data_IF_905882755268
#
_entry.id   IF_905882755268
#
_cell.length_a   1.000
_cell.length_b   1.000
_cell.length_c   1.000
_cell.angle_alpha   90.00
_cell.angle_beta   90.00
_cell.angle_gamma   90.00
#
_symmetry.space_group_name_H-M   'P 1'
#
loop_
_entity.id
_entity.type
_entity.pdbx_description
1 polymer ?
#
# COMPACT_ATOMS: atom_id res chain seq x y z
N UNK A 1 -33.93 58.16 18.58
CA UNK A 1 -32.44 56.66 18.91
C UNK A 1 -31.82 56.19 17.68
N UNK A 2 -30.62 56.37 17.47
CA UNK A 2 -29.86 55.78 16.39
C UNK A 2 -29.59 54.59 17.09
N UNK A 3 -29.51 53.73 16.04
CA UNK A 3 -29.15 52.15 16.12
C UNK A 3 -27.80 52.11 15.19
N UNK A 4 -26.77 51.56 15.77
CA UNK A 4 -25.31 51.19 15.25
C UNK A 4 -25.62 49.98 14.32
N UNK A 5 -24.94 50.40 13.08
CA UNK A 5 -25.20 48.73 12.08
C UNK A 5 -23.59 48.03 12.52
N UNK A 6 -23.57 46.85 12.96
CA UNK A 6 -22.44 46.31 13.46
C UNK A 6 -21.50 45.50 11.96
N UNK A 7 -20.98 46.06 11.16
CA UNK A 7 -20.58 44.96 9.93
C UNK A 7 -19.61 43.90 10.49
N UNK A 8 -20.09 42.78 10.44
CA UNK A 8 -19.13 41.33 10.23
C UNK A 8 -18.28 41.30 9.62
N UNK A 9 -17.01 41.28 9.46
CA UNK A 9 -16.12 41.37 8.47
C UNK A 9 -15.44 39.63 8.51
N UNK A 10 -16.22 38.72 7.57
CA UNK A 10 -16.11 37.28 7.38
C UNK A 10 -14.63 37.44 6.36
N UNK A 11 -13.46 36.79 7.22
CA UNK A 11 -12.33 36.70 6.87
C UNK A 11 -12.34 35.04 6.14
N UNK A 12 -12.49 35.02 5.09
CA UNK A 12 -12.55 33.24 4.28
C UNK A 12 -10.83 32.85 4.36
N UNK A 13 -10.54 32.09 4.95
CA UNK A 13 -9.33 31.30 5.22
C UNK A 13 -9.43 30.70 4.16
N UNK A 14 -8.11 30.98 3.02
CA UNK A 14 -7.56 29.79 1.99
C UNK A 14 -6.86 28.67 2.39
N UNK A 15 -7.99 27.95 2.59
CA UNK A 15 -7.36 26.48 3.24
C UNK A 15 -6.08 25.99 1.70
N UNK A 16 -4.88 26.40 1.74
CA UNK A 16 -4.09 25.98 0.90
C UNK A 16 -3.77 24.45 1.03
N UNK A 17 -4.75 23.89 0.29
CA UNK A 17 -4.34 22.34 -0.75
C UNK A 17 -2.89 22.37 -0.49
N UNK A 18 -1.93 22.12 -0.02
CA UNK A 18 -0.63 21.31 -0.30
C UNK A 18 -0.99 20.11 -1.36
N UNK A 19 -0.69 20.63 -2.51
CA UNK A 19 -0.78 19.42 -3.60
C UNK A 19 0.59 18.55 -3.05
N UNK A 20 -0.06 17.10 -2.97
CA UNK A 20 1.30 16.11 -2.82
C UNK A 20 1.62 15.50 -4.04
N UNK A 21 3.53 15.58 -3.90
CA UNK A 21 3.90 15.04 -4.98
C UNK A 21 3.46 14.19 -5.91
N UNK A 22 2.91 13.84 -7.17
CA UNK A 22 2.15 13.46 -7.97
C UNK A 22 3.08 12.16 -9.32
N UNK A 23 4.27 11.80 -8.77
CA UNK A 23 4.83 11.06 -9.67
C UNK A 23 6.05 10.24 -9.12
N UNK A 24 5.30 9.04 -7.97
CA UNK A 24 5.79 8.26 -7.27
C UNK A 24 6.18 7.02 -8.46
N UNK A 25 7.36 6.89 -9.28
CA UNK A 25 7.79 5.95 -9.94
C UNK A 25 9.27 4.68 -8.85
N UNK A 26 9.31 4.81 -7.70
CA UNK A 26 9.53 3.91 -6.99
C UNK A 26 8.93 4.43 -5.54
N UNK A 27 8.49 3.17 -4.84
CA UNK A 27 8.13 3.69 -3.66
C UNK A 27 8.38 2.09 -2.77
N UNK A 28 7.66 2.17 -1.34
CA UNK A 28 7.09 1.45 -0.88
C UNK A 28 6.09 0.83 -0.29
N UNK A 29 5.38 -0.25 -0.22
CA UNK A 29 4.15 -0.45 0.01
C UNK A 29 4.41 -0.53 1.65
N UNK A 30 3.60 0.03 2.43
CA UNK A 30 2.99 0.21 3.67
C UNK A 30 1.63 -0.27 4.08
N UNK A 31 0.92 -0.86 5.03
CA UNK A 31 -0.34 -0.64 5.76
C UNK A 31 -0.41 0.26 6.56
N UNK A 32 -1.91 0.78 6.84
CA UNK A 32 -1.84 1.34 8.06
C UNK A 32 -3.55 1.71 7.87
N UNK A 33 -3.97 2.19 9.32
CA UNK A 33 -5.39 2.37 9.77
C UNK A 33 -6.13 3.54 8.86
N UNK A 34 -5.46 4.36 8.29
CA UNK A 34 -6.02 5.53 7.68
C UNK A 34 -6.07 5.68 6.26
N UNK A 35 -7.22 6.15 5.55
CA UNK A 35 -7.33 5.90 4.23
C UNK A 35 -6.71 7.40 3.44
N UNK A 36 -6.96 8.68 4.23
CA UNK A 36 -5.99 9.46 4.03
C UNK A 36 -4.24 9.91 3.75
N UNK A 37 -4.19 9.76 2.52
CA UNK A 37 -2.47 9.93 2.00
C UNK A 37 -1.92 10.97 2.95
N UNK A 38 -0.46 10.51 3.64
CA UNK A 38 0.98 11.43 3.96
C UNK A 38 1.71 11.80 3.51
N UNK A 39 2.33 12.91 2.79
CA UNK A 39 3.89 13.02 2.25
C UNK A 39 5.10 11.98 3.05
N UNK A 40 4.60 11.73 4.40
CA UNK A 40 5.35 11.20 5.39
C UNK A 40 5.20 10.21 5.86
N UNK A 41 5.54 8.67 5.65
CA UNK A 41 4.91 7.59 6.33
C UNK A 41 4.99 7.89 7.85
N UNK A 42 5.78 8.53 8.47
CA UNK A 42 6.02 8.46 9.91
C UNK A 42 4.84 9.14 10.58
N UNK A 43 4.31 9.88 9.83
CA UNK A 43 2.47 10.55 9.76
C UNK A 43 1.25 9.50 9.88
N UNK A 44 1.46 8.41 9.19
CA UNK A 44 0.39 7.46 9.16
C UNK A 44 0.07 6.99 10.18
N UNK A 45 -1.09 6.85 11.02
CA UNK A 45 -0.61 5.81 11.90
C UNK A 45 -1.40 3.86 12.02
N UNK A 46 -0.76 3.47 12.76
CA UNK A 46 -0.76 2.32 12.80
C UNK A 46 -0.08 1.49 11.65
N UNK A 47 1.07 2.04 11.02
CA UNK A 47 1.96 1.62 10.20
C UNK A 47 2.35 0.37 10.19
N UNK A 48 2.77 -0.38 9.50
CA UNK A 48 3.51 -1.91 8.95
C UNK A 48 4.15 -1.59 7.95
N UNK A 49 5.62 -1.81 7.87
CA UNK A 49 5.70 -1.83 6.02
C UNK A 49 5.78 -3.60 6.29
N UNK A 50 6.05 -3.92 4.66
CA UNK A 50 5.34 -4.76 3.66
C UNK A 50 7.01 -5.72 3.17
N UNK A 51 6.62 -6.81 3.26
CA UNK A 51 7.59 -7.85 2.74
C UNK A 51 7.27 -8.87 1.67
N UNK A 52 8.13 -9.48 0.79
CA UNK A 52 8.04 -10.43 -0.13
C UNK A 52 8.64 -11.47 0.65
N UNK A 53 7.79 -12.76 0.81
CA UNK A 53 8.22 -14.11 1.65
C UNK A 53 7.36 -14.86 0.81
N UNK A 54 8.28 -16.23 0.89
CA UNK A 54 8.03 -17.35 0.26
C UNK A 54 7.50 -18.45 1.70
N UNK A 55 6.13 -18.52 1.79
CA UNK A 55 6.00 -19.83 2.92
C UNK A 55 5.84 -20.89 2.99
N UNK A 56 5.78 -21.38 1.81
CA UNK A 56 5.37 -22.79 0.71
C UNK A 56 6.75 -22.96 0.10
N UNK A 57 7.93 -22.75 -0.27
CA UNK A 57 9.11 -23.61 -1.09
C UNK A 57 7.89 -23.33 -2.76
N UNK A 58 7.22 -22.06 -2.96
CA UNK A 58 6.38 -22.10 -4.42
C UNK A 58 6.98 -20.80 -5.17
N UNK A 59 6.51 -20.50 -6.23
CA UNK A 59 7.29 -19.86 -7.40
C UNK A 59 6.23 -18.70 -7.10
N UNK A 60 4.99 -18.14 -6.50
CA UNK A 60 4.73 -17.31 -6.13
C UNK A 60 5.02 -16.65 -4.83
N UNK A 61 5.63 -15.63 -4.43
CA UNK A 61 5.61 -14.79 -3.30
C UNK A 61 5.13 -14.14 -3.24
N UNK A 62 4.46 -13.56 -1.85
CA UNK A 62 3.28 -13.33 -0.95
C UNK A 62 3.89 -11.79 -0.52
N UNK A 63 2.76 -11.12 -0.15
CA UNK A 63 3.47 -10.21 0.47
C UNK A 63 2.90 -10.04 2.00
N UNK A 64 3.79 -9.69 3.04
CA UNK A 64 3.44 -9.74 4.71
C UNK A 64 3.96 -8.36 5.05
N UNK A 65 3.08 -8.22 6.56
CA UNK A 65 3.70 -7.01 7.47
C UNK A 65 4.68 -7.58 7.83
N UNK A 66 5.54 -6.81 8.27
CA UNK A 66 6.93 -6.73 9.17
C UNK A 66 6.61 -5.73 9.89
N UNK A 67 7.59 -5.78 11.01
CA UNK A 67 7.92 -4.50 12.35
C UNK A 67 8.71 -3.92 11.93
N UNK A 68 9.37 -2.96 12.66
CA UNK A 68 9.83 -2.07 12.86
C UNK A 68 11.51 -1.90 12.76
N UNK A 69 12.75 -1.68 12.18
CA UNK A 69 13.88 -2.41 11.99
C UNK A 69 14.25 -2.75 10.66
N UNK A 70 13.24 -3.26 9.90
CA UNK A 70 13.81 -4.25 8.71
C UNK A 70 14.48 -3.26 7.93
N UNK A 71 16.07 -3.28 7.79
CA UNK A 71 16.70 -2.41 6.76
C UNK A 71 16.60 -2.74 5.33
N UNK A 72 16.24 -3.64 5.07
CA UNK A 72 15.44 -3.62 3.36
C UNK A 72 14.33 -3.81 3.20
N UNK A 73 13.34 -3.45 2.74
CA UNK A 73 12.04 -3.43 1.96
C UNK A 73 12.29 -3.22 0.59
N UNK A 74 11.65 -4.08 0.10
CA UNK A 74 10.87 -3.66 -1.46
C UNK A 74 10.39 -2.62 -2.05
N UNK A 75 11.20 -2.07 -2.84
CA UNK A 75 10.77 -1.01 -3.73
C UNK A 75 9.89 -1.21 -4.77
N UNK A 76 9.10 -1.10 -5.02
CA UNK A 76 8.22 -1.01 -6.31
C UNK A 76 7.80 -0.41 -6.92
N UNK A 77 7.35 -0.57 -8.37
CA UNK A 77 7.01 -0.15 -9.28
C UNK A 77 5.42 -0.44 -9.58
N UNK A 78 4.71 0.59 -10.07
CA UNK A 78 3.41 0.06 -10.60
C UNK A 78 3.53 0.82 -11.90
N UNK A 79 2.77 -0.52 -12.91
CA UNK A 79 2.66 -0.24 -14.58
C UNK A 79 1.40 -1.17 -15.34
N UNK A 80 0.94 -0.60 -15.69
CA UNK A 80 -0.32 -1.39 -16.34
C UNK A 80 -1.20 -1.91 -15.45
N UNK A 81 -1.13 -1.79 -14.51
CA UNK A 81 -2.20 -2.40 -13.53
C UNK A 81 -1.39 -3.25 -12.67
N UNK A 82 0.10 -3.73 -12.67
CA UNK A 82 1.24 -4.47 -12.34
C UNK A 82 1.85 -4.01 -11.22
N UNK A 83 2.17 -4.31 -10.49
CA UNK A 83 2.96 -4.02 -8.83
C UNK A 83 4.06 -4.93 -9.20
N UNK A 84 5.32 -4.30 -9.71
CA UNK A 84 6.50 -4.43 -10.03
C UNK A 84 7.71 -4.34 -8.98
N UNK A 85 8.54 -5.68 -8.40
CA UNK A 85 9.76 -5.28 -7.27
C UNK A 85 11.31 -6.19 -7.82
N UNK A 86 12.37 -6.33 -7.70
CA UNK A 86 13.33 -6.94 -7.45
C UNK A 86 13.48 -8.00 -6.15
N UNK A 87 13.20 -9.30 -6.16
CA UNK A 87 13.53 -9.85 -4.82
C UNK A 87 14.32 -11.57 -5.30
N UNK A 88 15.29 -11.27 -4.35
CA UNK A 88 15.41 -12.93 -4.16
C UNK A 88 14.87 -14.23 -4.48
N UNK A 89 15.76 -14.87 -5.92
CA UNK A 89 14.44 -16.22 -5.83
C UNK A 89 14.80 -17.29 -5.06
N UNK A 90 13.76 -18.16 -4.61
CA UNK A 90 13.99 -19.17 -3.88
C UNK A 90 14.47 -20.04 -4.09
N UNK A 91 15.55 -20.78 -3.68
CA UNK A 91 16.64 -21.36 -3.90
C UNK A 91 17.50 -21.40 -3.98
N UNK A 92 18.36 -20.18 -4.15
CA UNK A 92 19.63 -19.46 -4.71
C UNK A 92 19.21 -19.48 -5.85
N UNK A 93 18.21 -18.79 -6.56
CA UNK A 93 18.04 -18.78 -7.84
C UNK A 93 18.63 -17.34 -8.07
N UNK A 94 18.92 -16.50 -7.22
CA UNK A 94 19.12 -14.93 -7.92
C UNK A 94 18.17 -14.37 -7.75
N UNK A 95 18.54 -12.72 -7.79
CA UNK A 95 17.63 -11.50 -8.08
C UNK A 95 16.79 -11.76 -9.49
N UNK A 96 15.40 -11.88 -9.39
CA UNK A 96 14.72 -12.13 -10.20
C UNK A 96 13.56 -10.77 -10.11
N UNK A 97 12.95 -10.31 -11.20
CA UNK A 97 11.91 -9.46 -11.23
C UNK A 97 10.71 -10.15 -11.20
N UNK A 98 10.20 -9.37 -10.11
CA UNK A 98 8.74 -10.15 -9.61
C UNK A 98 7.34 -9.55 -9.80
N UNK A 99 6.69 -9.92 -10.43
CA UNK A 99 5.27 -8.67 -10.68
C UNK A 99 3.53 -9.42 -10.34
N UNK A 100 3.25 -8.40 -9.92
CA UNK A 100 1.90 -9.14 -9.20
C UNK A 100 1.05 -9.41 -10.33
N UNK A 101 0.26 -10.89 -9.99
CA UNK A 101 -0.70 -10.88 -10.38
C UNK A 101 -2.44 -9.95 -10.20
N UNK A 102 -3.26 -10.74 -11.08
CA UNK A 102 -4.04 -9.23 -10.69
C UNK A 102 -4.71 -10.31 -9.82
N UNK A 103 -5.23 -8.87 -8.80
CA UNK A 103 -6.08 -8.96 -7.00
C UNK A 103 -7.59 -9.37 -7.48
N UNK A 104 -7.62 -10.70 -6.71
CA UNK A 104 -8.83 -11.49 -6.76
C UNK A 104 -9.81 -11.19 -5.45
N UNK A 105 -11.04 -11.00 -5.19
CA UNK A 105 -11.30 -10.93 -3.71
C UNK A 105 -11.23 -12.31 -3.40
N UNK A 106 -11.48 -12.59 -1.63
CA UNK A 106 -10.60 -13.73 -0.93
C UNK A 106 -9.36 -14.18 -1.39
N UNK A 107 -8.47 -13.40 -2.23
CA UNK A 107 -6.66 -14.03 -2.50
C UNK A 107 -5.47 -13.17 -1.79
N UNK A 108 -5.07 -13.94 -1.21
CA UNK A 108 -3.93 -12.87 -0.78
C UNK A 108 -3.25 -12.54 -2.44
N UNK A 109 -2.13 -11.26 -2.22
CA UNK A 109 -1.27 -10.70 -3.19
C UNK A 109 -0.43 -11.37 -3.70
N UNK A 110 -0.41 -12.02 -4.46
CA UNK A 110 0.88 -12.92 -5.45
C UNK A 110 1.86 -12.06 -5.98
N UNK A 111 2.68 -12.56 -6.24
CA UNK A 111 4.08 -12.19 -7.25
C UNK A 111 4.63 -13.11 -7.63
N UNK A 112 5.13 -13.41 -9.31
CA UNK A 112 5.38 -14.29 -9.72
C UNK A 112 6.74 -13.55 -10.67
N UNK A 113 7.78 -14.61 -10.56
CA UNK A 113 8.93 -14.27 -11.21
C UNK A 113 8.66 -14.79 -12.91
N UNK A 114 7.59 -13.79 -13.24
CA UNK A 114 7.33 -14.08 -14.67
C UNK A 114 6.67 -12.66 -15.21
N UNK A 115 6.52 -12.75 -16.53
CA UNK A 115 5.54 -11.78 -17.41
C UNK A 115 4.15 -11.91 -16.63
N UNK A 116 3.43 -10.78 -16.26
CA UNK A 116 2.09 -10.67 -15.91
C UNK A 116 1.07 -10.05 -16.98
N UNK A 117 -0.31 -10.33 -17.28
CA UNK A 117 -0.85 -9.94 -17.69
C UNK A 117 -1.35 -8.16 -17.62
N UNK A 118 -2.21 -7.81 -18.13
CA UNK A 118 -2.19 -6.03 -17.09
C UNK A 118 -3.07 -6.48 -16.67
N UNK A 119 -2.63 -5.71 -14.66
CA UNK A 119 -3.21 -5.99 -13.64
C UNK A 119 -4.71 -4.80 -13.35
N UNK A 120 -5.15 -4.85 -11.91
CA UNK A 120 -6.06 -4.00 -11.74
C UNK A 120 -5.79 -3.01 -10.44
N UNK A 121 -4.63 -2.46 -10.58
CA UNK A 121 -4.28 -2.19 -9.48
C UNK A 121 -3.89 -0.68 -9.86
N UNK A 122 -3.98 0.43 -9.18
CA UNK A 122 -3.93 1.69 -9.29
C UNK A 122 -3.09 2.44 -8.30
N UNK A 123 -2.82 3.77 -8.38
CA UNK A 123 -2.33 4.47 -7.14
C UNK A 123 -3.40 5.50 -7.31
N UNK A 124 -4.47 5.66 -5.99
CA UNK A 124 -5.31 6.94 -6.48
C UNK A 124 -4.39 8.16 -5.10
N UNK A 125 -5.00 9.24 -5.90
CA UNK A 125 -4.00 10.63 -5.28
C UNK A 125 -3.12 10.47 -5.57
N UNK A 126 -1.97 9.02 -6.12
CA UNK A 126 -0.75 8.82 -6.11
C UNK A 126 -0.24 8.11 -5.05
N UNK A 127 -0.85 7.55 -3.98
CA UNK A 127 -0.64 7.32 -2.60
C UNK A 127 -1.43 6.26 -2.26
N UNK A 128 -2.44 5.81 -2.35
CA UNK A 128 -3.66 4.95 -1.90
C UNK A 128 -3.39 3.99 -3.13
N UNK A 129 -2.88 2.58 -2.67
CA UNK A 129 -3.35 1.71 -3.34
C UNK A 129 -4.66 0.86 -3.81
N UNK A 130 -5.44 1.01 -5.16
CA UNK A 130 -6.92 0.82 -4.85
C UNK A 130 -6.75 -0.85 -5.87
N UNK A 131 -8.10 -1.37 -5.73
CA UNK A 131 -7.80 -2.13 -6.63
C UNK A 131 -9.28 -2.48 -7.27
N UNK A 132 -9.21 -2.31 -8.78
CA UNK A 132 -10.43 -1.93 -9.84
C UNK A 132 -10.91 -0.28 -9.49
N UNK A 133 -10.66 0.73 -8.85
CA UNK A 133 -10.41 1.82 -8.44
C UNK A 133 -11.11 2.24 -6.93
N UNK A 134 -11.10 0.79 -6.39
CA UNK A 134 -11.93 0.86 -5.10
C UNK A 134 -10.47 1.07 -4.07
N UNK A 135 -11.03 1.98 -2.98
CA UNK A 135 -10.12 2.48 -2.24
C UNK A 135 -9.85 1.26 -0.94
N UNK A 136 -11.24 0.83 -0.44
CA UNK A 136 -11.63 -0.33 0.64
C UNK A 136 -11.83 -1.67 0.01
N UNK A 137 -11.00 -2.52 1.02
CA UNK A 137 -11.20 -4.07 0.78
C UNK A 137 -9.97 -4.56 1.26
N UNK A 138 -8.57 -3.90 1.41
CA UNK A 138 -7.71 -4.62 1.78
C UNK A 138 -8.06 -4.75 3.49
N UNK A 139 -7.32 -6.26 3.43
CA UNK A 139 -7.31 -6.80 4.80
C UNK A 139 -5.79 -7.67 5.20
N UNK A 140 -5.73 -7.45 6.53
CA UNK A 140 -4.32 -7.74 6.99
C UNK A 140 -5.32 -9.55 7.46
N UNK A 141 -4.78 -10.40 7.32
CA UNK A 141 -5.73 -11.78 7.88
C UNK A 141 -3.84 -12.49 7.83
N UNK A 142 -4.39 -13.68 9.11
CA UNK A 142 -3.63 -14.48 9.84
C UNK A 142 -3.19 -15.23 8.23
N UNK A 143 -2.14 -15.28 8.20
CA UNK A 143 -0.98 -16.34 7.12
C UNK A 143 -0.44 -17.61 7.46
N UNK A 144 0.72 -17.67 6.49
CA UNK A 144 1.31 -19.26 6.79
C UNK A 144 2.26 -19.03 7.94
N UNK A 145 3.00 -19.60 8.63
CA UNK A 145 3.75 -19.41 9.50
C UNK A 145 4.05 -18.27 10.88
N UNK A 146 3.06 -17.96 10.83
CA UNK A 146 2.30 -17.15 11.83
C UNK A 146 3.11 -15.44 11.68
N UNK A 147 3.04 -15.24 10.20
CA UNK A 147 3.08 -13.74 9.54
C UNK A 147 1.44 -13.76 9.08
N UNK A 148 1.27 -12.00 9.00
CA UNK A 148 0.36 -11.50 8.88
C UNK A 148 0.72 -11.16 7.34
N UNK A 149 -0.68 -11.71 6.17
CA UNK A 149 -0.52 -11.41 5.10
C UNK A 149 -1.57 -10.35 4.85
N UNK A 150 -1.11 -9.50 3.34
CA UNK A 150 -2.23 -9.07 2.56
C UNK A 150 -3.07 -9.83 1.83
N UNK A 151 -4.22 -9.05 1.96
CA UNK A 151 -4.95 -9.73 1.21
C UNK A 151 -6.66 -8.84 0.72
N UNK A 152 -6.86 -9.17 -0.81
CA UNK A 152 -8.24 -8.40 -0.97
C UNK A 152 -9.34 -9.01 -0.73
N UNK A 153 -10.34 -8.34 0.11
CA UNK A 153 -11.73 -8.68 0.42
C UNK A 153 -11.31 -10.01 1.74
N UNK A 154 -10.34 -10.33 2.10
CA UNK A 154 -10.12 -11.31 3.15
C UNK A 154 -11.72 -11.50 4.10
N UNK A 155 -12.37 -12.89 4.15
CA UNK A 155 -13.37 -12.61 5.02
C UNK A 155 -13.04 -14.30 5.56
N UNK A 156 -11.63 -14.56 5.76
CA UNK A 156 -11.47 -15.21 7.10
C UNK A 156 -11.24 -15.04 8.89
N UNK A 157 -11.75 -15.15 9.43
CA UNK A 157 -11.64 -14.86 11.24
C UNK A 157 -10.21 -14.42 11.06
N UNK A 158 -10.02 -13.06 11.86
CA UNK A 158 -9.00 -13.06 12.35
C UNK A 158 -8.55 -11.79 11.17
N UNK A 159 -9.32 -11.42 9.99
CA UNK A 159 -8.77 -10.21 9.13
C UNK A 159 -8.94 -8.90 9.64
N UNK A 160 -8.48 -8.15 9.53
CA UNK A 160 -9.05 -7.33 9.63
C UNK A 160 -8.71 -5.69 8.47
N UNK A 161 -9.46 -5.47 8.52
CA UNK A 161 -9.60 -3.72 7.58
C UNK A 161 -8.39 -3.20 7.91
N UNK A 162 -7.45 -2.78 6.35
CA UNK A 162 -6.58 -1.79 6.39
C UNK A 162 -6.75 -0.60 5.22
N UNK A 163 -5.93 -0.18 4.71
CA UNK A 163 -5.42 0.64 3.16
C UNK A 163 -4.06 0.50 3.46
N UNK A 164 -3.35 0.70 2.24
CA UNK A 164 -2.04 0.21 1.50
C UNK A 164 -1.78 1.64 1.16
N UNK A 165 -0.51 2.05 1.51
CA UNK A 165 0.22 3.13 0.91
C UNK A 165 1.36 2.59 0.41
N UNK A 166 1.85 4.11 -1.09
CA UNK A 166 2.60 4.37 -1.34
C UNK A 166 3.50 5.07 -1.04
N UNK A 167 4.51 4.76 -0.47
CA UNK A 167 5.54 5.97 0.44
C UNK A 167 7.11 5.86 -0.03
N UNK A 168 7.67 6.96 0.05
CA UNK A 168 9.22 7.08 -0.42
C UNK A 168 9.82 6.17 0.55
N UNK A 169 9.78 6.90 1.82
CA UNK A 169 10.67 6.19 2.96
C UNK A 169 10.03 5.06 3.66
N UNK A 170 10.70 4.33 4.66
CA UNK A 170 10.31 3.49 5.63
C UNK A 170 9.47 4.36 6.72
N UNK A 171 8.62 3.47 7.46
CA UNK A 171 8.07 4.27 8.64
C UNK A 171 8.33 4.56 9.61
N UNK A 172 9.93 4.48 9.94
CA UNK A 172 10.95 4.30 11.04
C UNK A 172 11.92 5.16 10.85
#
# INVERSE_FOLDING_TARGET
MRCPTLGFLAVAGAATCTALPTNLTNFLLVTTSQADASVNASDLKAVSATSLFDPFNQPALLLRLIGPGYNNLPNFTLSSGTLSTIAQAPFGGGAKLYNSTIVEAGKELQFLAAQQPAGNLALDANYLLTVDGQREGWTICDGALDNDVLSWKGTAKGCEATYVHAVRNAPY
#
